data_IF_941840385240
#
_entry.id   IF_941840385240
#
_cell.length_a   1.000
_cell.length_b   1.000
_cell.length_c   1.000
_cell.angle_alpha   90.00
_cell.angle_beta   90.00
_cell.angle_gamma   90.00
#
_symmetry.space_group_name_H-M   'P 1'
#
loop_
_entity.id
_entity.type
_entity.pdbx_description
1 polymer ?
#
# COMPACT_ATOMS: atom_id res chain seq x y z
N UNK A 1 -10.71 30.58 -32.22
CA UNK A 1 -9.76 29.56 -32.45
C UNK A 1 -10.34 27.97 -31.56
N UNK A 2 -11.14 27.74 -32.45
CA UNK A 2 -12.11 26.56 -31.51
C UNK A 2 -11.53 24.80 -31.67
N UNK A 3 -11.00 24.13 -31.50
CA UNK A 3 -10.76 23.27 -31.36
C UNK A 3 -11.50 22.37 -30.99
N UNK A 4 -12.16 21.18 -32.65
CA UNK A 4 -12.90 20.26 -32.51
C UNK A 4 -11.91 19.12 -31.75
N UNK A 5 -12.66 18.34 -31.14
CA UNK A 5 -12.24 17.06 -30.92
C UNK A 5 -13.58 16.14 -31.47
N UNK A 6 -12.63 15.15 -32.67
CA UNK A 6 -13.45 14.30 -33.47
C UNK A 6 -13.47 12.97 -32.21
N UNK A 7 -14.88 12.65 -32.41
CA UNK A 7 -15.50 11.35 -31.65
C UNK A 7 -15.33 10.17 -33.32
N UNK A 8 -14.69 9.00 -33.12
CA UNK A 8 -15.78 7.83 -33.45
C UNK A 8 -14.70 7.46 -33.90
N UNK A 9 -14.68 5.86 -32.78
CA UNK A 9 -13.82 4.62 -33.11
C UNK A 9 -14.72 3.43 -33.63
N UNK A 10 -14.94 2.98 -34.60
CA UNK A 10 -15.45 1.99 -35.40
C UNK A 10 -14.77 1.09 -35.95
N UNK A 11 -14.07 -0.29 -35.02
CA UNK A 11 -13.79 -1.56 -35.63
C UNK A 11 -14.03 -2.74 -34.55
N UNK A 12 -15.08 -3.79 -35.53
CA UNK A 12 -15.47 -4.87 -34.82
C UNK A 12 -14.25 -6.00 -35.61
N UNK A 13 -13.64 -6.54 -34.89
CA UNK A 13 -12.84 -7.76 -35.24
C UNK A 13 -13.39 -9.17 -33.87
N UNK A 14 -14.38 -10.19 -34.29
CA UNK A 14 -13.68 -10.88 -35.17
C UNK A 14 -13.68 -12.19 -33.80
N UNK A 15 -15.29 -13.37 -34.39
CA UNK A 15 -15.62 -14.32 -33.64
C UNK A 15 -14.16 -15.18 -33.88
N UNK A 16 -13.90 -16.56 -32.89
CA UNK A 16 -13.33 -17.53 -33.23
C UNK A 16 -11.75 -18.41 -33.11
N UNK A 17 -12.23 -18.31 -31.39
CA UNK A 17 -10.90 -19.34 -31.11
C UNK A 17 -12.08 -20.43 -30.15
N UNK A 18 -12.00 -21.76 -30.75
CA UNK A 18 -12.32 -23.02 -29.61
C UNK A 18 -11.51 -22.52 -28.33
N UNK A 19 -12.38 -22.78 -27.15
CA UNK A 19 -11.27 -23.85 -26.27
C UNK A 19 -12.35 -24.65 -25.60
N UNK A 20 -11.47 -25.99 -25.63
CA UNK A 20 -11.76 -27.39 -24.79
C UNK A 20 -12.43 -27.25 -23.36
N UNK A 21 -13.19 -28.10 -23.24
CA UNK A 21 -13.81 -28.25 -21.78
C UNK A 21 -12.75 -28.21 -21.04
N UNK A 22 -13.44 -27.59 -19.46
CA UNK A 22 -12.72 -27.51 -18.78
C UNK A 22 -12.81 -28.74 -17.58
N UNK A 23 -11.66 -29.27 -17.59
CA UNK A 23 -11.10 -30.42 -16.74
C UNK A 23 -10.82 -29.91 -15.48
N UNK A 24 -12.20 -30.41 -14.77
CA UNK A 24 -12.17 -30.73 -13.18
C UNK A 24 -10.61 -31.24 -12.99
N UNK A 25 -9.66 -30.44 -12.21
CA UNK A 25 -8.77 -31.16 -11.10
C UNK A 25 -8.73 -29.94 -9.71
N UNK A 26 -9.51 -30.87 -8.81
CA UNK A 26 -9.42 -30.75 -7.42
C UNK A 26 -7.90 -30.97 -7.22
N UNK A 27 -7.35 -29.69 -6.72
CA UNK A 27 -6.23 -29.66 -6.22
C UNK A 27 -6.30 -29.48 -4.89
N UNK A 28 -5.85 -30.60 -3.77
CA UNK A 28 -5.84 -30.41 -2.22
C UNK A 28 -5.03 -29.97 -1.93
N UNK A 29 -5.22 -28.42 -0.96
CA UNK A 29 -4.18 -27.63 -0.15
C UNK A 29 -3.08 -28.32 0.78
N UNK A 30 -1.92 -27.72 0.35
CA UNK A 30 -0.73 -28.41 1.31
C UNK A 30 -1.14 -28.03 2.96
N UNK A 31 -1.61 -28.92 3.30
CA UNK A 31 -1.78 -28.78 4.77
C UNK A 31 -0.65 -29.27 5.73
N UNK A 32 0.32 -27.91 5.51
CA UNK A 32 1.43 -28.30 5.59
C UNK A 32 2.61 -27.38 6.74
N UNK A 33 1.69 -25.82 7.41
CA UNK A 33 1.76 -25.25 8.39
C UNK A 33 1.57 -25.58 9.65
N UNK A 34 1.65 -26.52 10.05
CA UNK A 34 0.98 -26.51 11.60
C UNK A 34 2.52 -26.04 12.25
N UNK A 35 2.64 -25.05 13.39
CA UNK A 35 3.47 -24.74 13.93
C UNK A 35 4.06 -25.70 14.71
N UNK A 36 5.37 -26.14 14.56
CA UNK A 36 6.07 -27.37 15.52
C UNK A 36 6.99 -26.57 16.39
N UNK A 37 6.73 -25.89 17.15
CA UNK A 37 7.39 -25.24 18.74
C UNK A 37 6.80 -26.33 19.54
N UNK A 38 8.10 -27.40 19.21
CA UNK A 38 8.07 -27.89 20.28
C UNK A 38 9.52 -27.63 21.60
N UNK A 39 8.53 -27.31 22.76
CA UNK A 39 10.12 -27.45 23.52
C UNK A 39 11.28 -26.38 23.72
N UNK A 40 10.70 -25.38 24.39
CA UNK A 40 12.18 -24.82 24.94
C UNK A 40 12.61 -25.08 26.26
N UNK A 41 13.71 -26.35 26.59
CA UNK A 41 13.94 -26.24 27.50
C UNK A 41 15.12 -25.32 27.95
N UNK A 42 15.09 -24.49 29.28
CA UNK A 42 15.90 -23.68 29.88
C UNK A 42 16.61 -24.12 30.48
N UNK A 43 17.99 -24.36 29.75
CA UNK A 43 19.74 -24.31 30.00
C UNK A 43 19.71 -22.83 29.97
N UNK A 44 20.08 -22.25 31.11
CA UNK A 44 20.63 -21.16 32.01
C UNK A 44 22.32 -20.95 31.01
N UNK A 45 22.13 -20.59 29.67
CA UNK A 45 23.32 -20.34 29.57
C UNK A 45 23.54 -19.02 29.25
N UNK A 46 25.18 -18.70 29.07
CA UNK A 46 25.63 -17.52 28.81
C UNK A 46 25.20 -16.09 28.07
N UNK A 47 24.66 -15.28 27.93
CA UNK A 47 24.43 -14.14 26.58
C UNK A 47 25.53 -14.45 25.63
N UNK A 48 24.89 -15.77 24.58
CA UNK A 48 25.33 -15.41 23.16
C UNK A 48 25.02 -14.09 22.37
N UNK A 49 26.14 -13.77 21.98
CA UNK A 49 26.37 -12.76 21.24
C UNK A 49 25.03 -12.63 20.07
N UNK A 50 24.27 -11.45 19.53
CA UNK A 50 23.35 -11.69 18.90
C UNK A 50 23.81 -11.96 17.51
N UNK A 51 22.98 -13.02 16.14
CA UNK A 51 23.58 -13.45 15.11
C UNK A 51 24.01 -11.97 14.35
N UNK A 52 24.78 -12.31 13.37
CA UNK A 52 24.90 -11.00 12.67
C UNK A 52 23.87 -11.18 11.65
N UNK A 53 23.07 -9.72 11.80
CA UNK A 53 22.23 -9.44 10.36
C UNK A 53 22.43 -8.86 9.44
N UNK A 54 21.59 -10.05 8.96
CA UNK A 54 21.79 -10.04 7.08
C UNK A 54 21.82 -8.72 6.81
N UNK A 55 22.40 -8.81 5.40
CA UNK A 55 22.58 -7.10 4.81
C UNK A 55 21.30 -6.59 4.28
N UNK A 56 20.78 -7.85 4.37
CA UNK A 56 18.93 -7.87 3.48
C UNK A 56 18.45 -6.83 4.72
N UNK A 57 18.28 -7.23 5.84
CA UNK A 57 17.57 -7.07 7.43
C UNK A 57 18.68 -5.60 7.91
N UNK A 58 19.51 -5.16 7.29
CA UNK A 58 20.30 -3.70 7.44
C UNK A 58 19.82 -3.12 6.43
N UNK A 59 19.25 -3.13 5.45
CA UNK A 59 18.81 -2.13 4.22
C UNK A 59 17.33 -1.99 4.84
N UNK A 60 16.19 -2.81 5.40
CA UNK A 60 15.13 -3.02 5.66
C UNK A 60 14.76 -2.52 6.81
N UNK A 61 15.83 -2.48 7.69
CA UNK A 61 16.31 -1.75 9.03
C UNK A 61 16.62 -0.34 8.92
N UNK A 62 17.16 0.21 7.88
CA UNK A 62 17.38 1.48 7.74
C UNK A 62 15.87 2.46 7.09
N UNK A 63 15.31 2.97 8.16
CA UNK A 63 14.66 3.53 8.05
C UNK A 63 14.80 4.92 6.96
N UNK A 64 15.39 5.29 7.61
CA UNK A 64 15.59 7.01 6.66
C UNK A 64 16.13 6.80 4.84
N UNK A 65 16.74 5.99 4.93
CA UNK A 65 17.46 4.98 3.47
C UNK A 65 16.18 4.74 2.59
N UNK A 66 15.31 4.17 3.33
CA UNK A 66 13.78 4.10 2.33
C UNK A 66 12.82 5.02 2.21
N UNK A 67 12.67 5.52 3.36
CA UNK A 67 12.10 6.98 2.87
C UNK A 67 12.42 8.25 2.03
N UNK A 68 13.67 8.40 1.81
CA UNK A 68 14.72 9.20 0.76
C UNK A 68 14.63 8.54 -0.47
N UNK A 69 14.44 7.06 -0.44
CA UNK A 69 14.24 6.46 -1.65
C UNK A 69 12.39 7.07 -2.39
N UNK A 70 11.34 6.71 -1.29
CA UNK A 70 10.30 7.30 -1.10
C UNK A 70 9.90 8.63 -1.86
N UNK A 71 10.42 9.53 -1.14
CA UNK A 71 10.63 10.80 -1.75
C UNK A 71 11.24 11.44 -3.13
N UNK A 72 11.85 9.86 -3.92
CA UNK A 72 12.46 10.66 -5.45
C UNK A 72 10.75 10.19 -5.83
N UNK A 73 9.66 9.15 -5.67
CA UNK A 73 8.60 8.95 -6.19
C UNK A 73 7.61 10.20 -6.03
N UNK A 74 7.72 11.21 -5.06
CA UNK A 74 7.27 12.64 -4.91
C UNK A 74 7.64 13.80 -5.97
N UNK A 75 6.79 14.71 -6.52
CA UNK A 75 7.60 15.88 -7.37
C UNK A 75 8.14 16.67 -6.33
N UNK A 76 9.16 16.91 -6.83
CA UNK A 76 10.55 18.18 -6.69
C UNK A 76 9.64 19.25 -5.86
N UNK A 77 8.62 19.37 -6.79
CA UNK A 77 7.71 20.56 -6.14
C UNK A 77 7.10 20.66 -5.51
N UNK A 78 7.08 21.38 -4.50
CA UNK A 78 6.13 21.45 -3.18
C UNK A 78 4.14 21.28 -3.59
N UNK A 79 4.26 21.05 -4.90
CA UNK A 79 3.02 20.31 -5.20
C UNK A 79 2.11 19.57 -4.88
N UNK A 80 0.93 19.13 -5.20
CA UNK A 80 1.04 18.17 -4.58
C UNK A 80 0.54 16.80 -5.25
N UNK A 81 0.86 15.56 -4.62
CA UNK A 81 0.93 14.28 -5.43
C UNK A 81 -0.27 14.21 -6.31
N UNK A 82 0.04 13.67 -7.70
CA UNK A 82 -0.78 13.15 -8.49
C UNK A 82 -1.68 11.99 -8.02
N UNK A 83 -2.87 11.35 -8.45
CA UNK A 83 -3.32 10.17 -7.94
C UNK A 83 -2.79 8.96 -8.04
N UNK A 84 -1.81 9.15 -9.23
CA UNK A 84 -1.19 7.69 -9.31
C UNK A 84 -0.16 7.44 -8.73
N UNK A 85 0.72 8.29 -8.26
CA UNK A 85 1.39 8.84 -6.76
C UNK A 85 1.60 8.02 -5.87
N UNK A 86 0.41 8.85 -5.20
CA UNK A 86 -0.74 8.37 -4.33
C UNK A 86 -1.27 6.76 -4.22
N UNK A 87 -1.65 6.23 -5.17
CA UNK A 87 -1.56 4.91 -5.57
C UNK A 87 -0.49 4.34 -5.03
N UNK A 88 0.55 4.67 -6.03
CA UNK A 88 1.64 3.74 -5.90
C UNK A 88 2.63 3.73 -4.25
N UNK A 89 2.45 4.96 -3.72
CA UNK A 89 2.94 4.75 -2.38
C UNK A 89 2.03 4.26 -1.39
N UNK A 90 0.59 4.15 -1.64
CA UNK A 90 -0.57 2.97 -1.28
C UNK A 90 0.00 2.15 -1.12
N UNK A 91 0.47 1.25 -2.20
CA UNK A 91 0.78 0.08 -2.69
C UNK A 91 1.74 -0.34 -2.17
N UNK A 92 2.85 0.42 -2.46
CA UNK A 92 4.09 0.55 -1.33
C UNK A 92 3.71 0.21 0.19
N UNK A 93 3.09 0.25 0.45
CA UNK A 93 2.61 0.48 2.09
C UNK A 93 1.97 -1.09 2.60
N UNK A 94 1.44 -1.39 1.60
CA UNK A 94 0.90 -2.67 1.17
C UNK A 94 1.89 -3.91 1.41
N UNK A 95 3.04 -4.07 0.48
CA UNK A 95 3.66 -4.77 0.47
C UNK A 95 4.64 -5.47 1.37
N UNK A 96 5.27 -4.93 2.47
CA UNK A 96 5.62 -5.46 3.38
C UNK A 96 5.64 -4.36 4.72
N UNK A 97 5.97 -5.42 6.14
CA UNK A 97 5.36 -4.28 7.34
C UNK A 97 6.98 -3.43 7.24
N UNK A 98 7.70 -3.18 6.86
CA UNK A 98 9.02 -1.98 6.74
C UNK A 98 9.24 -1.39 6.06
N UNK A 99 8.40 -1.21 4.65
CA UNK A 99 7.68 0.00 3.88
C UNK A 99 6.70 1.00 4.40
N UNK A 100 5.46 -0.07 5.45
CA UNK A 100 4.35 0.83 5.46
C UNK A 100 4.51 2.26 6.18
N UNK A 101 5.30 2.19 6.97
CA UNK A 101 5.81 2.94 8.20
C UNK A 101 6.26 4.42 6.94
N UNK A 102 7.13 4.14 6.48
CA UNK A 102 8.06 5.05 5.59
C UNK A 102 7.45 5.20 4.38
N UNK A 103 6.26 4.65 4.11
CA UNK A 103 5.61 4.78 2.56
C UNK A 103 4.36 5.75 2.93
N UNK A 104 3.50 5.59 4.03
CA UNK A 104 2.71 6.75 4.67
C UNK A 104 3.24 7.52 5.52
N UNK A 105 4.52 7.98 5.69
CA UNK A 105 4.91 9.17 6.43
C UNK A 105 5.24 10.05 4.98
N UNK A 106 5.72 9.61 3.54
CA UNK A 106 5.47 10.14 2.46
C UNK A 106 4.62 10.72 2.31
N UNK A 107 3.12 9.90 1.97
CA UNK A 107 1.96 10.19 2.00
C UNK A 107 1.22 11.30 2.42
N UNK A 108 1.12 10.74 4.08
CA UNK A 108 0.66 11.80 4.89
C UNK A 108 0.99 13.26 5.07
N UNK A 109 2.55 13.41 4.93
CA UNK A 109 3.23 14.96 4.34
C UNK A 109 2.69 15.80 3.37
N UNK A 110 2.11 15.04 2.30
CA UNK A 110 1.90 15.66 1.33
C UNK A 110 0.61 15.60 1.28
N UNK A 111 -0.59 15.16 2.09
CA UNK A 111 -1.98 15.13 2.06
C UNK A 111 -2.51 16.60 1.89
N UNK A 112 -3.23 17.10 0.79
CA UNK A 112 -3.79 18.32 0.22
C UNK A 112 -4.63 19.29 1.06
N UNK A 113 -5.35 17.84 2.09
CA UNK A 113 -6.27 18.10 3.02
C UNK A 113 -6.42 17.31 4.27
N UNK A 114 -6.64 17.42 5.38
CA UNK A 114 -6.49 16.95 6.59
C UNK A 114 -8.24 15.88 6.56
N UNK A 115 -8.85 16.52 5.94
CA UNK A 115 -10.62 15.78 5.23
C UNK A 115 -10.79 13.83 5.44
N UNK A 116 -9.64 13.52 4.87
CA UNK A 116 -9.65 12.35 5.13
C UNK A 116 -9.71 11.56 6.31
N UNK A 117 -8.72 12.19 7.03
CA UNK A 117 -8.37 11.93 8.85
C UNK A 117 -9.32 12.27 9.56
N UNK A 118 -9.96 13.03 9.56
CA UNK A 118 -11.19 13.76 10.29
C UNK A 118 -12.21 12.73 9.73
N UNK A 119 -12.57 12.37 8.83
CA UNK A 119 -13.42 11.74 8.26
C UNK A 119 -13.94 10.01 8.60
N UNK A 120 -11.84 9.72 9.37
CA UNK A 120 -12.07 8.50 9.46
C UNK A 120 -12.14 8.62 11.13
N UNK A 121 -12.23 9.39 11.87
CA UNK A 121 -12.35 9.32 13.13
C UNK A 121 -13.59 9.97 13.65
N UNK A 122 -14.00 10.50 12.72
CA UNK A 122 -15.84 11.44 12.91
C UNK A 122 -16.56 11.58 11.65
N UNK A 123 -17.33 10.00 11.57
CA UNK A 123 -18.00 10.05 9.88
C UNK A 123 -18.99 11.00 9.93
N UNK A 124 -19.39 11.38 10.64
CA UNK A 124 -20.58 12.61 10.98
C UNK A 124 -20.21 14.15 10.69
N UNK A 125 -19.13 14.29 10.42
CA UNK A 125 -18.28 15.43 10.35
C UNK A 125 -18.05 15.79 8.68
N UNK A 126 -19.26 16.84 8.54
CA UNK A 126 -19.39 17.78 7.02
C UNK A 126 -18.52 18.57 6.65
N UNK A 127 -17.98 18.89 5.50
CA UNK A 127 -17.16 19.92 5.27
C UNK A 127 -18.32 21.10 4.59
N UNK A 128 -18.53 22.53 5.01
CA UNK A 128 -19.47 23.31 4.79
C UNK A 128 -18.41 24.39 4.96
N UNK A 129 -18.78 24.89 3.60
CA UNK A 129 -17.68 26.53 3.33
C UNK A 129 -15.92 25.90 3.78
N UNK A 130 -15.68 24.78 4.06
CA UNK A 130 -13.99 24.81 4.21
C UNK A 130 -14.19 24.71 5.89
N UNK A 131 -15.39 24.85 6.24
CA UNK A 131 -15.07 24.85 7.77
C UNK A 131 -15.82 23.64 7.92
N UNK A 132 -15.18 22.61 8.80
CA UNK A 132 -15.45 21.36 9.70
C UNK A 132 -16.58 21.39 10.91
N UNK A 133 -18.04 21.19 10.52
CA UNK A 133 -19.25 21.14 11.60
C UNK A 133 -19.20 19.30 11.76
N UNK A 134 -19.31 19.53 13.28
CA UNK A 134 -19.79 17.70 13.49
C UNK A 134 -21.33 18.20 14.00
N UNK A 135 -22.20 17.35 14.03
CA UNK A 135 -23.69 17.15 14.65
C UNK A 135 -23.47 16.05 15.64
N UNK A 136 -24.11 16.52 16.80
CA UNK A 136 -23.82 15.80 18.21
C UNK A 136 -24.83 15.02 17.64
N UNK A 137 -24.90 13.32 17.27
CA UNK A 137 -26.22 12.25 17.18
C UNK A 137 -26.45 12.12 18.60
N UNK A 138 -27.90 12.47 18.34
CA UNK A 138 -29.02 12.28 19.74
C UNK A 138 -29.57 10.92 20.10
#
# INVERSE_FOLDING_TARGET
MSYRYGRTEDSPFQDGALIPPVGTQDSPLPSGWFLNTLSRSAVAGAPTPPPPTSPREQIFGNRDTITLIFQQFLPPTTGVPDKATRAFLRQLALLCRSFSEPALDCLWNRLDSTVPLIRLLEPSAVVVNGTYVSYPIL
#
